data_IF_606080333225
#
_entry.id   IF_606080333225
#
_cell.length_a   1.000
_cell.length_b   1.000
_cell.length_c   1.000
_cell.angle_alpha   90.00
_cell.angle_beta   90.00
_cell.angle_gamma   90.00
#
_symmetry.space_group_name_H-M   'P 1'
#
loop_
_entity.id
_entity.type
_entity.pdbx_description
1 polymer ?
#
# COMPACT_ATOMS: atom_id res chain seq x y z
N UNK A 1 -6.46 14.27 10.77
CA UNK A 1 -5.47 15.60 11.20
C UNK A 1 -4.30 14.85 10.95
N UNK A 2 -3.61 15.91 10.47
CA UNK A 2 -1.84 15.70 10.35
C UNK A 2 -1.33 15.36 11.79
N UNK A 3 -0.44 14.65 11.79
CA UNK A 3 0.16 14.49 13.11
C UNK A 3 1.03 15.64 13.63
N UNK A 4 1.15 16.25 14.66
CA UNK A 4 1.58 17.76 15.28
C UNK A 4 2.94 17.52 15.42
N UNK A 5 3.45 16.60 15.69
CA UNK A 5 4.85 16.22 16.22
C UNK A 5 5.46 14.98 15.40
N UNK A 6 6.83 15.57 16.09
CA UNK A 6 7.82 13.50 15.59
C UNK A 6 7.02 12.44 16.17
N UNK A 7 7.09 12.35 17.46
CA UNK A 7 6.26 11.10 17.88
C UNK A 7 5.07 10.81 17.36
N UNK A 8 3.95 11.48 17.43
CA UNK A 8 2.84 11.35 16.94
C UNK A 8 3.54 10.59 15.17
N UNK A 9 4.13 11.17 14.27
CA UNK A 9 4.57 11.07 13.21
C UNK A 9 4.95 9.01 13.50
N UNK A 10 6.00 8.92 14.00
CA UNK A 10 6.39 7.51 14.62
C UNK A 10 5.80 6.79 15.26
N UNK A 11 4.96 7.13 16.08
CA UNK A 11 3.58 6.24 16.43
C UNK A 11 2.46 5.72 15.24
N UNK A 12 1.97 6.79 14.33
CA UNK A 12 1.41 6.76 13.45
C UNK A 12 2.03 5.90 12.40
N UNK A 13 3.34 5.93 12.56
CA UNK A 13 4.05 4.89 11.11
C UNK A 13 3.97 3.71 11.32
N UNK A 14 3.99 3.36 12.96
CA UNK A 14 4.05 1.94 13.71
C UNK A 14 2.54 0.85 13.92
N UNK A 15 1.28 2.04 14.11
CA UNK A 15 0.07 1.40 13.75
C UNK A 15 -0.23 0.27 12.58
N UNK A 16 -0.98 -1.20 13.62
CA UNK A 16 -0.65 -2.23 13.39
C UNK A 16 0.63 -3.37 12.66
N UNK A 17 1.41 -2.60 13.26
CA UNK A 17 3.47 -3.61 12.70
C UNK A 17 3.26 -4.43 14.37
N UNK A 18 2.98 -3.80 15.58
CA UNK A 18 2.96 -4.54 16.83
C UNK A 18 3.86 -3.90 17.81
N UNK A 19 4.80 -3.21 16.66
CA UNK A 19 5.87 -2.36 17.66
C UNK A 19 5.58 -0.84 18.40
N UNK A 20 5.95 -0.59 19.20
CA UNK A 20 6.25 0.56 19.54
C UNK A 20 7.20 1.80 19.53
N UNK A 21 7.16 3.10 19.11
CA UNK A 21 8.44 3.63 19.12
C UNK A 21 9.95 3.12 20.09
N UNK A 22 9.78 3.39 21.52
CA UNK A 22 10.47 2.44 22.09
C UNK A 22 11.21 1.21 21.95
N UNK A 23 10.00 -0.14 21.86
CA UNK A 23 10.67 -1.20 21.07
C UNK A 23 11.82 -1.16 20.10
N UNK A 24 11.33 0.13 18.85
CA UNK A 24 11.87 -0.18 18.05
C UNK A 24 13.50 0.81 18.39
N UNK A 25 13.55 1.95 19.39
CA UNK A 25 14.35 2.48 19.81
C UNK A 25 15.43 1.15 20.60
N UNK A 26 15.15 0.98 21.19
CA UNK A 26 16.09 -0.23 21.84
C UNK A 26 16.65 -1.66 21.12
N UNK A 27 16.11 -1.34 20.08
CA UNK A 27 16.11 -2.46 18.90
C UNK A 27 17.69 -1.99 18.00
N UNK A 28 17.58 -0.64 18.24
CA UNK A 28 18.69 0.05 17.18
C UNK A 28 18.43 0.78 16.08
N UNK A 29 16.84 1.14 16.42
CA UNK A 29 16.32 1.85 15.30
C UNK A 29 15.56 1.19 14.49
N UNK A 30 15.74 -0.02 13.98
CA UNK A 30 14.75 -1.05 13.27
C UNK A 30 14.05 -2.09 13.61
N UNK A 31 13.33 -2.81 13.40
CA UNK A 31 12.40 -3.99 13.92
C UNK A 31 11.93 -4.69 12.75
N UNK A 32 11.83 -6.08 12.50
CA UNK A 32 11.09 -6.91 11.34
C UNK A 32 9.80 -7.33 11.70
N UNK A 33 8.64 -7.08 11.10
CA UNK A 33 7.52 -7.57 10.99
C UNK A 33 7.63 -8.83 10.66
N UNK A 34 6.65 -9.73 10.59
CA UNK A 34 6.60 -11.34 10.31
C UNK A 34 6.43 -11.37 8.96
N UNK A 35 7.28 -12.40 8.23
CA UNK A 35 7.37 -12.09 6.92
C UNK A 35 5.82 -13.03 6.74
N UNK A 36 5.28 -12.53 5.13
CA UNK A 36 4.25 -13.31 4.81
C UNK A 36 4.49 -14.40 3.78
N UNK A 37 4.23 -15.28 3.71
CA UNK A 37 4.77 -16.30 2.00
C UNK A 37 4.52 -15.82 1.23
N UNK A 38 5.51 -16.08 -0.30
CA UNK A 38 5.38 -15.33 -1.11
C UNK A 38 3.88 -15.67 -1.89
N UNK A 39 2.91 -15.12 -2.43
CA UNK A 39 1.81 -15.65 -3.26
C UNK A 39 1.76 -15.21 -4.35
N UNK A 40 2.02 -16.08 -5.31
CA UNK A 40 1.80 -15.74 -6.96
C UNK A 40 0.36 -15.28 -7.31
N UNK A 41 0.07 -15.03 -8.45
CA UNK A 41 -1.11 -14.35 -9.36
C UNK A 41 -2.05 -13.71 -8.13
N UNK A 42 -1.81 -13.00 -7.60
CA UNK A 42 -2.48 -12.51 -6.63
C UNK A 42 -3.75 -11.36 -7.19
N UNK A 43 -3.54 -11.46 -8.37
CA UNK A 43 -4.89 -11.03 -8.83
C UNK A 43 -6.32 -11.96 -9.46
N UNK A 44 -5.56 -13.26 -9.16
CA UNK A 44 -6.74 -14.12 -9.44
C UNK A 44 -7.43 -14.21 -8.24
N UNK A 45 -7.02 -14.04 -7.54
CA UNK A 45 -7.17 -14.85 -5.74
C UNK A 45 -7.57 -13.36 -5.19
N UNK A 46 -7.91 -12.31 -5.81
CA UNK A 46 -8.36 -10.96 -5.17
C UNK A 46 -7.20 -10.40 -4.03
N UNK A 47 -6.43 -10.89 -4.07
CA UNK A 47 -5.50 -10.21 -2.72
C UNK A 47 -5.05 -8.97 -3.37
N UNK A 48 -5.56 -8.23 -4.03
CA UNK A 48 -4.67 -6.96 -5.05
C UNK A 48 -5.90 -5.80 -4.85
N UNK A 49 -6.96 -6.06 -4.68
CA UNK A 49 -8.03 -5.39 -4.10
C UNK A 49 -8.52 -5.06 -2.36
N UNK A 50 -9.51 -3.97 -2.24
CA UNK A 50 -9.93 -3.94 -1.27
C UNK A 50 -11.12 -4.40 -0.86
N UNK A 51 -12.12 -4.67 -2.17
CA UNK A 51 -13.05 -5.58 -2.28
C UNK A 51 -12.79 -7.04 -2.38
N UNK A 52 -11.63 -7.25 -2.16
CA UNK A 52 -11.46 -9.09 -2.12
C UNK A 52 -12.05 -9.56 -3.57
N UNK A 53 -12.41 -9.01 -5.02
CA UNK A 53 -12.55 -9.28 -6.03
C UNK A 53 -11.32 -9.81 -6.36
N UNK A 54 -11.14 -10.63 -7.98
CA UNK A 54 -9.72 -11.00 -8.93
C UNK A 54 -9.86 -9.58 -9.32
N UNK A 55 -8.65 -8.82 -9.98
CA UNK A 55 -8.20 -8.40 -10.57
C UNK A 55 -7.31 -7.23 -9.79
N UNK A 56 -6.97 -5.81 -10.47
CA UNK A 56 -5.95 -4.85 -9.78
C UNK A 56 -6.88 -3.97 -9.19
N UNK A 57 -6.20 -3.24 -8.29
CA UNK A 57 -7.26 -1.95 -7.50
C UNK A 57 -7.16 -0.93 -8.81
N UNK A 58 -7.78 -0.62 -10.28
CA UNK A 58 -7.64 0.18 -10.62
C UNK A 58 -9.48 0.54 -11.22
N UNK A 59 -9.74 1.65 -11.44
CA UNK A 59 -10.94 2.00 -12.42
C UNK A 59 -11.86 0.86 -12.83
N UNK A 60 -11.30 -0.18 -13.69
CA UNK A 60 -11.55 -1.17 -14.86
C UNK A 60 -11.26 -2.42 -13.36
N UNK A 61 -10.63 -2.94 -13.05
CA UNK A 61 -9.99 -3.82 -12.20
C UNK A 61 -9.01 -4.62 -13.36
N UNK A 62 -8.62 -4.03 -13.97
CA UNK A 62 -7.61 -4.62 -15.05
C UNK A 62 -6.27 -3.64 -14.55
N UNK A 63 -5.28 -4.60 -15.28
CA UNK A 63 -4.20 -3.90 -16.10
C UNK A 63 -4.24 -2.58 -16.93
N UNK A 64 -4.60 -1.29 -16.23
CA UNK A 64 -4.79 -0.28 -17.07
C UNK A 64 -3.27 0.08 -18.43
N UNK A 65 -3.03 -0.50 -18.99
CA UNK A 65 -1.63 -0.20 -20.33
C UNK A 65 -2.67 0.99 -21.19
N UNK A 66 -3.56 1.47 -20.92
CA UNK A 66 -4.37 2.94 -21.64
C UNK A 66 -5.56 3.12 -20.40
N UNK A 67 -4.68 4.34 -19.50
CA UNK A 67 -4.71 4.96 -18.03
C UNK A 67 -6.28 5.45 -18.55
N UNK A 68 -7.34 4.67 -17.99
CA UNK A 68 -8.71 5.32 -17.64
C UNK A 68 -9.17 7.09 -17.23
N UNK A 69 -7.99 7.35 -15.84
CA UNK A 69 -7.93 8.25 -14.84
C UNK A 69 -7.33 9.39 -16.28
N UNK A 70 -6.09 9.53 -16.95
CA UNK A 70 -5.56 9.99 -17.49
C UNK A 70 -6.70 10.67 -18.90
N UNK A 71 -7.36 9.80 -19.67
CA UNK A 71 -8.38 9.76 -20.41
C UNK A 71 -9.65 10.66 -20.06
N UNK A 72 -10.42 10.53 -18.51
CA UNK A 72 -10.91 11.57 -18.11
C UNK A 72 -10.67 12.69 -17.63
N UNK A 73 -9.37 12.99 -17.48
CA UNK A 73 -8.65 14.08 -17.52
C UNK A 73 -8.40 15.22 -18.27
N UNK A 74 -8.40 14.59 -19.84
CA UNK A 74 -8.17 14.95 -20.52
C UNK A 74 -6.74 14.76 -21.63
N UNK A 75 -6.17 14.01 -20.63
CA UNK A 75 -4.71 13.66 -21.33
C UNK A 75 -4.71 12.32 -22.29
N UNK A 76 -3.47 11.88 -22.93
CA UNK A 76 -3.11 10.89 -23.59
C UNK A 76 -3.38 9.50 -22.40
N UNK A 77 -3.81 8.62 -22.75
CA UNK A 77 -4.20 7.54 -21.80
C UNK A 77 -2.66 6.58 -22.18
N UNK A 78 -2.44 6.81 -23.32
CA UNK A 78 -0.98 5.59 -23.44
C UNK A 78 0.47 7.00 -23.33
N UNK A 79 1.38 5.67 -22.62
CA UNK A 79 3.26 6.81 -22.61
C UNK A 79 3.10 7.35 -24.07
N UNK A 80 3.27 8.54 -23.98
CA UNK A 80 4.00 9.49 -24.99
C UNK A 80 5.96 9.10 -25.44
#
# INVERSE_FOLDING_TARGET
LYPQTEEEILERALEGTGFTVEQVRAAGGSVQVPAVMMQYRKWEKGLLRPDGRPGFDTPTGKLEAASTVLAEHGYDALPV
#
